data_IF_055137698858
#
_entry.id   IF_055137698858
#
_cell.length_a   1.000
_cell.length_b   1.000
_cell.length_c   1.000
_cell.angle_alpha   90.00
_cell.angle_beta   90.00
_cell.angle_gamma   90.00
#
_symmetry.space_group_name_H-M   'P 1'
#
loop_
_entity.id
_entity.type
_entity.pdbx_description
1 polymer ?
#
# COMPACT_ATOMS: atom_id res chain seq x y z
N UNK A 1 15.97 -35.47 -39.84
CA UNK A 1 16.04 -35.39 -38.66
C UNK A 1 15.19 -33.83 -38.16
N UNK A 2 14.59 -33.16 -38.76
CA UNK A 2 13.84 -32.14 -38.83
C UNK A 2 12.53 -32.38 -37.74
N UNK A 3 11.94 -33.50 -38.43
CA UNK A 3 10.55 -33.72 -38.11
C UNK A 3 10.33 -33.95 -36.38
N UNK A 4 11.83 -34.54 -36.03
CA UNK A 4 12.03 -35.13 -34.84
C UNK A 4 12.45 -34.15 -33.74
N UNK A 5 12.83 -33.52 -34.72
CA UNK A 5 13.29 -32.02 -33.60
C UNK A 5 12.08 -31.03 -33.51
N UNK A 6 11.04 -30.77 -33.93
CA UNK A 6 9.68 -30.10 -34.18
C UNK A 6 9.07 -30.67 -33.11
N UNK A 7 8.97 -32.10 -33.09
CA UNK A 7 8.07 -33.14 -32.19
C UNK A 7 8.25 -33.16 -30.62
N UNK A 8 9.76 -32.96 -30.61
CA UNK A 8 10.71 -32.92 -29.09
C UNK A 8 10.24 -31.70 -28.72
N UNK A 9 10.05 -30.46 -29.59
CA UNK A 9 10.36 -28.79 -29.28
C UNK A 9 8.89 -29.01 -28.35
N UNK A 10 7.57 -29.74 -29.60
CA UNK A 10 6.43 -29.32 -28.99
C UNK A 10 6.12 -30.07 -28.22
N UNK A 11 7.05 -31.39 -27.59
CA UNK A 11 6.51 -32.39 -26.40
C UNK A 11 7.10 -31.14 -25.26
N UNK A 12 8.18 -30.51 -25.07
CA UNK A 12 9.22 -29.89 -24.40
C UNK A 12 8.28 -28.50 -24.18
N UNK A 13 7.24 -28.11 -25.26
CA UNK A 13 6.54 -26.71 -24.67
C UNK A 13 5.18 -27.13 -23.99
N UNK A 14 4.52 -28.41 -24.89
CA UNK A 14 3.25 -29.25 -24.15
C UNK A 14 3.55 -29.35 -22.22
N UNK A 15 4.50 -30.02 -21.95
CA UNK A 15 4.92 -30.06 -20.77
C UNK A 15 5.28 -29.13 -20.12
N UNK A 16 5.80 -28.17 -20.76
CA UNK A 16 5.98 -26.72 -20.16
C UNK A 16 4.99 -26.35 -20.16
N UNK A 17 3.81 -25.84 -20.48
CA UNK A 17 2.37 -25.33 -20.36
C UNK A 17 1.85 -26.48 -19.47
N UNK A 18 1.42 -27.75 -19.47
CA UNK A 18 1.14 -28.49 -18.38
C UNK A 18 1.51 -28.44 -16.99
N UNK A 19 2.80 -27.84 -16.85
CA UNK A 19 3.24 -27.07 -15.38
C UNK A 19 3.00 -26.12 -15.14
N UNK A 20 2.51 -25.56 -15.89
CA UNK A 20 1.33 -24.10 -15.15
C UNK A 20 0.33 -24.93 -14.54
N UNK A 21 0.01 -25.87 -13.82
CA UNK A 21 -1.48 -26.36 -13.32
C UNK A 21 -1.07 -25.27 -12.14
N UNK A 22 -1.90 -24.62 -11.58
CA UNK A 22 -1.91 -23.57 -10.34
C UNK A 22 -1.96 -24.88 -9.47
N UNK A 23 -0.77 -25.06 -8.67
CA UNK A 23 -0.74 -25.74 -7.28
C UNK A 23 -1.81 -25.08 -6.22
N UNK A 24 -2.45 -25.77 -5.67
CA UNK A 24 -3.10 -24.79 -4.47
C UNK A 24 -1.83 -23.88 -3.53
N UNK A 25 -1.28 -22.78 -3.93
CA UNK A 25 -0.67 -22.20 -3.08
C UNK A 25 -0.85 -22.24 -1.38
N UNK A 26 -1.14 -23.35 -0.59
CA UNK A 26 -1.17 -23.06 0.91
C UNK A 26 -0.38 -21.79 1.24
N UNK A 27 -0.97 -20.72 1.01
CA UNK A 27 -0.51 -19.71 1.57
C UNK A 27 -0.38 -19.70 3.17
N UNK A 28 0.62 -18.76 3.40
CA UNK A 28 0.99 -18.63 4.99
C UNK A 28 0.35 -17.00 5.14
N UNK A 29 -0.71 -16.56 4.97
CA UNK A 29 -1.29 -15.35 5.27
C UNK A 29 -1.69 -15.31 6.56
N UNK A 30 -0.78 -14.48 7.43
CA UNK A 30 -0.99 -14.26 9.06
C UNK A 30 -2.90 -14.06 9.29
N UNK A 31 -3.64 -13.15 8.50
CA UNK A 31 -4.62 -12.72 9.05
C UNK A 31 -6.26 -13.88 8.47
N UNK A 32 -5.54 -14.74 7.36
CA UNK A 32 -6.57 -15.92 6.34
C UNK A 32 -5.98 -16.72 7.79
N UNK A 33 -4.86 -16.96 8.23
CA UNK A 33 -5.22 -18.37 9.64
C UNK A 33 -5.57 -17.91 10.73
N UNK A 34 -5.39 -16.54 11.28
CA UNK A 34 -6.27 -16.18 12.26
C UNK A 34 -7.48 -16.64 12.23
N UNK A 35 -8.57 -16.13 11.07
CA UNK A 35 -10.13 -16.18 10.92
C UNK A 35 -10.31 -17.56 10.47
N UNK A 36 -9.54 -18.14 9.66
CA UNK A 36 -9.86 -19.63 9.32
C UNK A 36 -10.47 -19.69 7.89
N UNK A 37 -9.92 -18.60 6.92
CA UNK A 37 -10.65 -18.28 6.33
C UNK A 37 -9.63 -18.31 4.77
N UNK A 38 -10.34 -18.58 3.38
CA UNK A 38 -9.17 -18.90 2.33
C UNK A 38 -8.60 -17.09 2.22
N UNK A 39 -7.48 -16.68 1.68
CA UNK A 39 -6.95 -15.89 0.64
C UNK A 39 -7.80 -14.99 -0.29
N UNK A 40 -8.61 -15.73 -1.35
CA UNK A 40 -9.78 -15.10 -1.83
C UNK A 40 -10.90 -14.41 -1.47
N UNK A 41 -11.53 -14.82 -0.34
CA UNK A 41 -12.28 -13.97 0.68
C UNK A 41 -11.70 -12.31 0.74
N UNK A 42 -10.36 -12.14 0.53
CA UNK A 42 -9.63 -10.76 0.90
C UNK A 42 -9.20 -10.30 -0.62
N UNK A 43 -9.01 -11.34 -1.38
CA UNK A 43 -7.68 -10.97 -2.13
C UNK A 43 -8.72 -11.73 -3.94
N UNK A 44 -8.29 -10.19 -4.98
CA UNK A 44 -8.96 -11.05 -6.27
C UNK A 44 -8.52 -10.17 -7.35
N UNK A 45 -7.65 -10.66 -8.36
CA UNK A 45 -6.54 -11.50 -7.75
C UNK A 45 -5.78 -11.17 -7.10
N UNK A 46 -4.75 -11.81 -6.36
CA UNK A 46 -3.54 -11.27 -5.07
C UNK A 46 -3.03 -10.53 -6.23
N UNK A 47 -1.79 -9.38 -5.52
CA UNK A 47 -2.68 -9.14 -4.43
C UNK A 47 -3.42 -7.82 -3.96
N UNK A 48 -4.42 -7.58 -5.26
CA UNK A 48 -5.72 -6.60 -5.30
C UNK A 48 -6.44 -7.12 -4.23
N UNK A 49 -7.09 -5.96 -3.70
CA UNK A 49 -8.41 -6.71 -2.66
C UNK A 49 -10.02 -6.74 -3.49
N UNK A 50 -10.60 -7.12 -2.91
CA UNK A 50 -11.91 -7.86 -3.23
C UNK A 50 -12.52 -6.56 -2.12
N UNK A 51 -13.49 -6.03 -2.44
CA UNK A 51 -14.59 -5.19 -1.27
C UNK A 51 -14.54 -5.47 0.06
N UNK A 52 -14.45 -7.01 0.26
CA UNK A 52 -14.19 -7.41 1.74
C UNK A 52 -12.69 -6.76 2.60
N UNK A 53 -11.99 -7.28 1.97
CA UNK A 53 -10.16 -7.03 1.74
C UNK A 53 -10.42 -5.60 2.24
N UNK A 54 -10.58 -4.90 1.19
CA UNK A 54 -10.69 -3.00 1.24
C UNK A 54 -11.56 -2.90 2.90
N UNK A 55 -12.54 -3.40 3.15
CA UNK A 55 -13.26 -3.80 4.42
C UNK A 55 -12.33 -4.04 5.69
N UNK A 56 -11.70 -5.47 5.27
CA UNK A 56 -11.55 -5.73 6.51
C UNK A 56 -9.74 -4.91 7.04
N UNK A 57 -9.13 -4.45 5.95
CA UNK A 57 -8.40 -3.69 6.11
C UNK A 57 -8.31 -2.29 6.71
N UNK A 58 -9.37 -1.53 6.71
CA UNK A 58 -10.27 -0.26 6.74
C UNK A 58 -10.93 -0.54 8.46
N UNK A 59 -10.90 -1.53 8.89
CA UNK A 59 -11.75 -1.97 10.19
C UNK A 59 -9.97 -2.36 11.00
N UNK A 60 -8.89 -1.85 10.82
CA UNK A 60 -7.89 -2.38 11.15
C UNK A 60 -7.45 -3.63 11.59
N UNK A 61 -7.86 -4.41 10.12
CA UNK A 61 -7.52 -5.96 10.45
C UNK A 61 -8.57 -6.52 10.83
N UNK A 62 -9.29 -6.66 11.60
CA UNK A 62 -10.69 -6.89 12.00
C UNK A 62 -11.71 -7.26 11.20
N UNK A 63 -12.62 -9.14 11.84
CA UNK A 63 -14.07 -8.88 10.72
C UNK A 63 -14.91 -7.86 11.06
N UNK A 64 -15.27 -7.47 12.28
CA UNK A 64 -16.01 -6.37 12.70
C UNK A 64 -15.10 -5.18 13.99
N UNK A 65 -15.37 -4.32 13.95
CA UNK A 65 -15.90 -3.66 15.19
C UNK A 65 -15.27 -3.84 16.81
N UNK A 66 -16.29 -4.89 16.77
CA UNK A 66 -16.84 -5.37 18.15
C UNK A 66 -16.38 -6.91 18.46
N UNK A 67 -15.57 -7.86 17.25
CA UNK A 67 -15.44 -9.15 17.70
C UNK A 67 -14.29 -9.04 18.62
N UNK A 68 -14.97 -10.66 19.26
CA UNK A 68 -14.56 -11.06 20.15
C UNK A 68 -12.70 -11.09 19.81
N UNK A 69 -11.59 -10.99 20.68
CA UNK A 69 -10.54 -11.31 20.41
C UNK A 69 -10.07 -12.80 19.67
N UNK A 70 -8.99 -13.10 19.37
CA UNK A 70 -9.46 -14.60 18.54
C UNK A 70 -7.90 -14.77 18.45
N UNK A 71 -7.25 -16.02 19.18
CA UNK A 71 -5.78 -17.11 18.94
C UNK A 71 -5.30 -15.63 19.86
N UNK A 72 -5.43 -15.23 21.39
CA UNK A 72 -4.83 -14.79 22.02
C UNK A 72 -4.93 -15.55 23.40
N UNK A 73 -4.07 -14.71 24.30
CA UNK A 73 -3.35 -15.55 25.35
C UNK A 73 -4.27 -14.47 26.48
N UNK A 74 -4.79 -15.20 27.47
CA UNK A 74 -5.52 -14.35 28.28
C UNK A 74 -4.81 -13.71 29.38
N UNK A 75 -4.28 -12.88 29.12
CA UNK A 75 -3.42 -11.55 30.37
C UNK A 75 -4.20 -11.26 31.64
N UNK A 76 -5.45 -10.98 31.48
CA UNK A 76 -5.90 -10.55 32.77
C UNK A 76 -6.29 -9.17 32.24
N UNK A 77 -5.76 -8.12 31.87
CA UNK A 77 -6.12 -7.26 31.28
C UNK A 77 -6.87 -6.70 29.91
N UNK A 78 -7.88 -6.18 30.28
CA UNK A 78 -9.29 -6.20 29.08
C UNK A 78 -8.99 -5.08 28.47
N UNK A 79 -7.80 -4.37 28.81
CA UNK A 79 -7.13 -3.79 27.43
C UNK A 79 -5.99 -3.97 25.95
N UNK A 80 -5.52 -4.93 26.64
CA UNK A 80 -4.73 -5.74 25.54
C UNK A 80 -4.99 -6.78 25.01
N UNK A 81 -5.36 -6.83 24.17
CA UNK A 81 -5.49 -8.79 22.95
C UNK A 81 -4.00 -8.76 23.11
N UNK A 82 -3.47 -9.47 23.49
CA UNK A 82 -1.97 -10.34 23.28
C UNK A 82 -2.32 -11.44 21.99
N UNK A 83 -1.42 -11.28 21.12
CA UNK A 83 -1.60 -12.57 20.07
C UNK A 83 -1.08 -13.92 20.35
N UNK A 84 -1.27 -14.60 20.52
CA UNK A 84 -0.88 -16.46 20.86
C UNK A 84 0.35 -16.36 20.18
N UNK A 85 0.80 -16.33 18.93
CA UNK A 85 1.26 -16.16 18.07
C UNK A 85 1.79 -14.76 17.38
N UNK A 86 2.97 -14.41 17.40
CA UNK A 86 3.37 -13.42 16.42
C UNK A 86 2.99 -13.44 14.68
N UNK A 87 1.61 -12.82 14.50
CA UNK A 87 1.51 -12.97 12.93
C UNK A 87 1.96 -12.23 11.88
N UNK A 88 3.20 -13.18 11.59
CA UNK A 88 4.17 -13.08 10.29
C UNK A 88 3.70 -13.64 9.59
N UNK A 89 3.84 -13.02 7.70
CA UNK A 89 4.14 -13.24 6.36
C UNK A 89 5.15 -13.15 5.97
N UNK A 90 5.21 -13.68 5.26
CA UNK A 90 6.81 -13.36 4.14
C UNK A 90 5.63 -13.43 2.46
N UNK A 91 6.64 -12.37 1.93
CA UNK A 91 5.55 -12.08 0.34
C UNK A 91 7.17 -12.34 -0.42
N UNK A 92 6.83 -13.01 -1.46
CA UNK A 92 8.18 -12.91 -2.64
C UNK A 92 7.55 -12.91 -3.40
N UNK A 93 8.11 -12.04 -4.24
CA UNK A 93 7.94 -11.82 -5.88
C UNK A 93 8.88 -12.58 -6.69
N UNK A 94 8.73 -12.57 -8.29
CA UNK A 94 9.77 -13.06 -9.01
C UNK A 94 8.77 -12.88 -10.12
N UNK A 95 9.89 -12.31 -11.32
CA UNK A 95 9.45 -11.85 -12.60
C UNK A 95 10.49 -12.73 -13.59
N UNK A 96 9.65 -12.73 -14.82
CA UNK A 96 10.39 -12.79 -15.76
C UNK A 96 10.39 -12.08 -16.82
N UNK A 97 11.08 -11.23 -17.19
CA UNK A 97 10.87 -10.31 -18.81
C UNK A 97 11.80 -10.68 -20.09
N UNK A 98 11.23 -10.35 -20.88
CA UNK A 98 11.60 -10.83 -22.73
C UNK A 98 11.60 -9.34 -23.10
N UNK A 99 12.59 -8.83 -23.69
CA UNK A 99 12.92 -7.23 -24.02
C UNK A 99 13.83 -7.57 -25.28
N UNK A 100 13.66 -6.87 -26.38
CA UNK A 100 14.01 -6.54 -27.81
C UNK A 100 14.64 -5.40 -28.44
N UNK A 101 15.50 -4.76 -27.51
CA UNK A 101 16.03 -3.40 -27.99
C UNK A 101 17.38 -4.22 -28.70
N UNK A 102 17.22 -4.07 -30.22
CA UNK A 102 18.35 -4.69 -31.30
C UNK A 102 18.52 -6.00 -31.57
N UNK A 103 18.47 -6.33 -30.03
CA UNK A 103 18.43 -8.13 -30.03
C UNK A 103 17.56 -8.72 -28.65
N UNK A 104 17.20 -9.62 -28.92
CA UNK A 104 15.79 -10.28 -27.84
C UNK A 104 16.40 -10.94 -27.02
N UNK A 105 16.64 -10.54 -25.48
CA UNK A 105 16.63 -11.19 -24.78
C UNK A 105 16.03 -11.56 -23.66
N UNK A 106 16.23 -12.71 -22.50
CA UNK A 106 15.53 -12.83 -21.36
C UNK A 106 15.91 -12.61 -20.28
N UNK A 107 15.56 -12.05 -18.94
CA UNK A 107 15.74 -11.86 -17.85
C UNK A 107 14.89 -12.24 -17.15
N UNK A 108 15.65 -13.26 -15.75
CA UNK A 108 14.83 -14.20 -14.58
C UNK A 108 15.21 -13.25 -13.31
N UNK A 109 14.65 -12.87 -12.69
CA UNK A 109 14.14 -11.39 -11.55
C UNK A 109 13.71 -11.76 -10.16
N UNK A 110 14.33 -12.82 -9.59
CA UNK A 110 14.42 -13.37 -8.16
C UNK A 110 15.33 -13.12 -7.53
N UNK A 111 15.04 -12.70 -5.75
CA UNK A 111 14.02 -12.23 -5.54
C UNK A 111 13.91 -10.64 -6.14
N UNK A 112 12.72 -10.39 -6.79
CA UNK A 112 12.25 -8.92 -6.97
C UNK A 112 11.89 -8.38 -5.74
N UNK A 113 11.29 -8.88 -5.36
CA UNK A 113 10.99 -8.06 -3.84
C UNK A 113 10.78 -9.37 -2.84
N UNK A 114 11.22 -9.46 -1.24
CA UNK A 114 11.08 -10.20 -0.15
C UNK A 114 10.81 -9.34 0.71
N UNK A 115 9.90 -9.34 1.35
CA UNK A 115 9.26 -8.67 2.67
C UNK A 115 8.86 -9.41 3.69
N UNK A 116 8.92 -9.46 4.84
CA UNK A 116 8.37 -9.77 5.85
C UNK A 116 7.28 -8.42 6.28
N UNK A 117 5.87 -9.07 6.98
CA UNK A 117 5.10 -8.03 7.01
C UNK A 117 4.42 -8.84 8.37
N UNK A 118 3.80 -8.01 8.98
CA UNK A 118 3.71 -7.96 10.32
C UNK A 118 1.83 -7.47 10.65
N UNK A 119 0.50 -7.53 11.31
CA UNK A 119 -0.41 -6.88 11.42
C UNK A 119 -1.21 -7.74 12.14
N UNK A 120 -2.20 -6.86 12.94
CA UNK A 120 -3.41 -7.65 13.85
C UNK A 120 -3.74 -6.40 14.94
N UNK A 121 -4.60 -6.96 15.77
CA UNK A 121 -4.99 -6.37 16.92
C UNK A 121 -3.99 -6.60 18.46
N UNK A 122 -4.42 -5.18 18.38
CA UNK A 122 -3.58 -5.19 20.25
C UNK A 122 -4.55 -4.72 21.04
N UNK A 123 -5.81 -4.67 20.97
CA UNK A 123 -6.49 -4.28 21.83
C UNK A 123 -8.17 -4.74 21.08
N UNK A 124 -9.10 -3.88 21.80
CA UNK A 124 -10.78 -3.75 21.20
C UNK A 124 -10.59 -3.09 19.83
N UNK A 125 -10.08 -1.77 20.18
CA UNK A 125 -10.13 -0.87 18.93
C UNK A 125 -8.76 -0.16 18.40
N UNK A 126 -8.01 -1.10 19.18
CA UNK A 126 -6.56 -0.82 18.39
C UNK A 126 -5.67 -2.03 17.89
N UNK A 127 -5.20 -1.56 16.65
CA UNK A 127 -4.11 -2.39 15.63
C UNK A 127 -2.70 -1.76 15.22
N UNK A 128 -2.40 -3.04 14.20
CA UNK A 128 -1.18 -2.27 13.72
C UNK A 128 -0.99 -2.99 12.42
N UNK A 129 0.82 -2.39 12.00
CA UNK A 129 0.48 -3.03 10.61
C UNK A 129 2.17 -2.54 10.37
N UNK A 130 2.74 -3.51 10.14
CA UNK A 130 4.44 -3.19 9.45
C UNK A 130 4.69 -4.04 8.38
N UNK A 131 5.14 -3.71 7.30
CA UNK A 131 6.25 -4.50 6.81
C UNK A 131 7.97 -3.98 6.91
N UNK A 132 8.72 -5.04 6.34
CA UNK A 132 10.28 -4.84 6.07
C UNK A 132 10.19 -5.42 5.02
N UNK A 133 11.07 -4.68 3.45
CA UNK A 133 11.73 -5.08 2.45
C UNK A 133 13.19 -5.54 2.95
N UNK A 134 13.03 -6.88 2.74
CA UNK A 134 14.34 -7.43 3.47
C UNK A 134 15.38 -7.54 1.74
N UNK A 135 14.68 -7.08 0.72
CA UNK A 135 15.32 -7.11 -0.67
C UNK A 135 14.36 -6.74 -1.37
N UNK A 136 14.35 -5.53 -2.36
CA UNK A 136 13.90 -4.59 -3.38
C UNK A 136 15.01 -4.41 -4.67
N UNK A 137 14.46 -5.22 -5.49
CA UNK A 137 15.38 -5.04 -6.82
C UNK A 137 17.21 -5.18 -6.46
N UNK A 138 16.96 -5.70 -5.60
CA UNK A 138 18.84 -6.21 -5.20
C UNK A 138 19.07 -5.07 -4.05
N UNK A 139 18.44 -4.60 -3.58
CA UNK A 139 18.65 -3.55 -2.35
C UNK A 139 17.95 -3.58 -0.99
N UNK A 140 18.51 -3.39 0.07
CA UNK A 140 17.62 -3.44 1.36
C UNK A 140 16.97 -2.44 1.45
N UNK A 141 15.64 -2.17 1.57
CA UNK A 141 15.00 -1.11 1.42
C UNK A 141 14.33 -0.28 2.74
N UNK A 142 14.40 -1.66 3.57
CA UNK A 142 13.78 -1.51 5.00
C UNK A 142 12.48 -0.99 5.09
N UNK A 143 11.90 -0.24 6.29
CA UNK A 143 10.89 -0.30 6.35
C UNK A 143 10.32 0.78 5.49
N UNK A 144 8.93 1.02 5.24
CA UNK A 144 8.02 1.63 4.60
C UNK A 144 7.00 2.13 4.75
N UNK A 145 5.52 0.64 5.13
CA UNK A 145 4.59 1.09 6.30
C UNK A 145 5.10 0.72 7.71
N UNK A 146 5.01 1.31 8.73
CA UNK A 146 4.65 0.97 10.27
C UNK A 146 3.50 1.97 10.86
N UNK A 147 3.02 1.68 11.46
CA UNK A 147 1.89 2.41 11.83
C UNK A 147 1.03 1.61 13.00
N UNK A 148 0.27 2.16 14.05
CA UNK A 148 -0.51 2.21 14.67
C UNK A 148 -1.97 2.42 14.28
N UNK A 149 -3.29 1.57 14.11
CA UNK A 149 -4.59 1.84 13.57
C UNK A 149 -5.59 2.25 14.72
N UNK A 150 -6.33 3.12 15.49
CA UNK A 150 -7.30 3.15 16.44
C UNK A 150 -8.67 3.49 15.55
N UNK A 151 -9.23 2.21 15.84
CA UNK A 151 -11.11 2.57 15.78
C UNK A 151 -11.87 3.39 16.36
N UNK A 152 -12.84 3.80 15.49
CA UNK A 152 -13.67 4.59 16.79
C UNK A 152 -12.80 5.66 18.06
N UNK A 153 -12.17 6.29 17.30
CA UNK A 153 -11.25 7.48 18.26
C UNK A 153 -12.04 8.36 19.32
N UNK A 154 -11.88 8.78 20.59
CA UNK A 154 -12.70 8.95 21.25
C UNK A 154 -14.19 8.54 21.32
N UNK A 155 -14.04 7.29 20.57
CA UNK A 155 -16.00 7.05 20.87
C UNK A 155 -17.00 7.89 19.27
N UNK A 156 -16.12 8.57 18.52
CA UNK A 156 -16.96 8.66 17.28
C UNK A 156 -16.04 8.30 16.55
N UNK A 157 -17.09 8.05 15.12
CA UNK A 157 -17.29 6.86 14.35
C UNK A 157 -16.05 7.47 13.57
N UNK A 158 -14.76 8.01 13.45
CA UNK A 158 -13.35 8.38 13.47
C UNK A 158 -12.11 7.60 13.21
N UNK A 159 -11.51 6.85 12.49
CA UNK A 159 -10.30 5.77 12.52
C UNK A 159 -9.16 6.66 12.14
N UNK A 160 -7.94 6.59 12.92
CA UNK A 160 -6.82 7.48 13.48
C UNK A 160 -5.86 6.35 12.78
N UNK A 161 -5.21 6.10 11.71
CA UNK A 161 -3.58 5.94 11.66
C UNK A 161 -2.70 6.58 12.20
N UNK A 162 -1.38 6.33 12.73
CA UNK A 162 -0.56 7.33 13.33
C UNK A 162 0.59 6.07 13.11
N UNK A 163 1.54 7.03 12.31
CA UNK A 163 3.12 6.39 11.93
C UNK A 163 3.69 6.79 10.51
N UNK A 164 4.12 5.54 9.81
CA UNK A 164 4.62 5.64 8.65
C UNK A 164 3.79 5.27 7.83
N UNK A 165 3.40 6.02 6.32
CA UNK A 165 2.30 5.21 5.53
C UNK A 165 2.34 5.81 4.15
N UNK A 166 1.62 5.37 3.36
CA UNK A 166 1.29 6.12 2.09
C UNK A 166 0.57 7.15 1.71
N UNK A 167 0.75 8.40 0.81
CA UNK A 167 -0.73 9.51 1.26
C UNK A 167 -1.21 8.98 -0.18
N UNK A 168 -0.81 8.24 -0.84
CA UNK A 168 -1.99 7.82 -1.97
C UNK A 168 -2.81 6.28 -1.55
N UNK A 169 -2.61 5.85 0.15
CA UNK A 169 -3.60 4.80 0.81
C UNK A 169 -5.02 4.55 0.37
N UNK A 170 -5.82 6.19 0.31
CA UNK A 170 -6.95 6.34 0.66
C UNK A 170 -7.37 6.23 -0.84
N UNK A 171 -6.55 6.13 -2.09
CA UNK A 171 -7.28 6.15 -3.80
C UNK A 171 -6.67 4.53 -4.18
N UNK A 172 -5.46 4.62 -4.06
CA UNK A 172 -4.95 3.15 -4.94
C UNK A 172 -3.67 3.02 -3.90
N UNK A 173 -3.70 2.03 -3.28
CA UNK A 173 -3.20 1.34 -2.35
C UNK A 173 -1.53 1.02 -3.82
N UNK A 174 -0.12 1.09 -3.32
CA UNK A 174 0.53 0.70 -4.08
C UNK A 174 1.40 -0.80 -4.50
N UNK A 175 0.91 -0.68 -3.04
CA UNK A 175 1.46 -2.48 -2.44
C UNK A 175 0.79 -3.40 -3.33
N UNK A 176 -0.67 -2.88 -3.45
CA UNK A 176 -1.99 -4.08 -3.95
C UNK A 176 -2.04 -3.99 -5.16
N UNK A 177 -0.97 -3.30 -6.41
CA UNK A 177 -1.34 -3.43 -7.40
C UNK A 177 -1.26 -4.79 -8.16
N UNK A 178 -1.60 -4.85 -9.84
CA UNK A 178 -0.90 -5.97 -10.13
C UNK A 178 0.32 -5.58 -11.41
N UNK A 179 0.79 -4.56 -11.62
CA UNK A 179 1.33 -4.22 -12.36
C UNK A 179 2.75 -4.31 -11.75
N UNK A 180 3.89 -4.71 -12.47
CA UNK A 180 5.05 -5.10 -12.01
C UNK A 180 5.76 -3.10 -11.47
N UNK A 181 5.49 -2.15 -12.59
CA UNK A 181 5.53 -0.68 -12.47
C UNK A 181 4.81 0.12 -11.51
N UNK A 182 5.19 0.95 -10.63
CA UNK A 182 4.84 1.43 -9.73
C UNK A 182 3.71 2.64 -10.76
N UNK A 183 2.77 3.09 -10.01
CA UNK A 183 1.75 3.85 -10.43
C UNK A 183 2.61 5.59 -10.81
N UNK A 184 3.25 5.63 -11.48
CA UNK A 184 4.02 7.08 -11.54
C UNK A 184 3.90 8.05 -11.15
N UNK A 185 2.48 8.76 -11.91
CA UNK A 185 2.04 9.68 -11.21
C UNK A 185 1.83 9.88 -9.63
N UNK A 186 2.18 8.85 -8.96
CA UNK A 186 2.55 9.48 -7.09
C UNK A 186 3.62 9.48 -6.77
N UNK A 187 4.41 9.32 -7.85
CA UNK A 187 6.05 9.50 -7.59
C UNK A 187 6.83 10.62 -8.40
N UNK A 188 5.97 11.32 -8.59
CA UNK A 188 6.34 12.61 -9.03
C UNK A 188 6.87 13.68 -7.96
N UNK A 189 8.18 13.72 -8.50
CA UNK A 189 9.30 15.27 -7.49
C UNK A 189 9.45 15.61 -8.65
N UNK A 190 9.23 17.39 -8.66
CA UNK A 190 9.81 18.50 -8.77
C UNK A 190 10.43 19.35 -8.28
N UNK A 191 11.91 19.06 -9.36
CA UNK A 191 12.62 20.00 -8.85
C UNK A 191 13.29 18.81 -7.75
N UNK A 192 13.91 19.49 -6.26
CA UNK A 192 14.51 18.87 -4.80
C UNK A 192 13.59 18.48 -3.68
N UNK A 193 12.21 19.11 -4.64
CA UNK A 193 10.95 19.31 -3.42
C UNK A 193 10.67 17.31 -3.15
N UNK A 194 10.75 16.96 -1.95
CA UNK A 194 10.20 15.53 -2.18
C UNK A 194 9.06 14.81 -1.90
N UNK A 195 8.13 16.11 -1.55
CA UNK A 195 6.75 15.72 -1.26
C UNK A 195 6.30 15.28 -3.03
N UNK A 196 6.18 13.50 -2.37
CA UNK A 196 4.45 13.48 -3.50
C UNK A 196 4.10 12.49 -2.49
N UNK A 197 3.31 11.72 -3.20
CA UNK A 197 2.11 10.55 -3.15
C UNK A 197 2.34 9.04 -2.17
N UNK A 198 3.58 9.16 -2.82
CA UNK A 198 4.11 7.68 -1.67
C UNK A 198 4.25 7.41 -0.08
N UNK A 199 5.16 7.21 0.57
CA UNK A 199 5.53 7.25 1.72
C UNK A 199 5.44 8.03 2.59
N UNK A 200 5.30 8.79 3.56
CA UNK A 200 5.37 9.99 4.47
C UNK A 200 5.12 9.47 6.24
N UNK A 201 5.34 10.41 7.03
CA UNK A 201 5.14 10.07 8.38
C UNK A 201 3.95 10.98 9.11
N UNK A 202 3.27 10.90 9.64
CA UNK A 202 2.38 11.63 10.11
C UNK A 202 0.74 10.68 10.97
N UNK A 203 0.15 11.42 10.50
CA UNK A 203 -1.57 11.35 11.30
C UNK A 203 -2.44 10.86 9.73
N UNK A 204 -3.03 10.27 9.60
CA UNK A 204 -4.34 9.78 8.77
C UNK A 204 -5.81 9.46 9.75
N UNK A 205 -6.75 10.36 9.36
CA UNK A 205 -7.84 9.94 9.98
C UNK A 205 -9.11 9.90 8.65
N UNK A 206 -9.70 8.78 9.01
CA UNK A 206 -11.07 8.66 8.09
C UNK A 206 -12.08 8.44 8.89
N UNK A 207 -13.45 8.52 7.74
CA UNK A 207 -14.69 8.89 8.37
C UNK A 207 -15.43 8.39 7.57
N UNK A 208 -17.35 7.57 7.28
CA UNK A 208 -17.91 7.61 6.90
C UNK A 208 -19.40 8.63 6.92
N UNK A 209 -19.54 9.26 6.18
CA UNK A 209 -20.75 10.20 6.30
C UNK A 209 -21.61 10.40 4.95
N UNK A 210 -22.49 10.03 5.34
CA UNK A 210 -23.83 10.26 3.94
C UNK A 210 -23.38 9.59 2.72
N UNK A 211 -22.82 8.24 2.95
CA UNK A 211 -22.61 7.64 1.96
C UNK A 211 -20.94 8.00 0.82
N UNK A 212 -20.34 9.03 1.20
CA UNK A 212 -18.76 9.09 1.43
C UNK A 212 -17.86 8.92 2.33
N UNK A 213 -16.86 8.30 1.91
CA UNK A 213 -15.49 7.80 2.42
C UNK A 213 -14.80 9.21 2.77
N UNK A 214 -14.40 10.33 3.62
CA UNK A 214 -13.88 11.32 3.99
C UNK A 214 -12.59 10.32 4.40
N UNK A 215 -10.99 11.33 4.03
CA UNK A 215 -10.18 10.73 4.61
C UNK A 215 -9.02 12.25 4.21
N UNK A 216 -8.68 12.08 5.82
CA UNK A 216 -7.40 13.92 5.82
C UNK A 216 -6.06 13.25 6.42
N UNK A 217 -4.93 13.42 6.00
CA UNK A 217 -3.92 13.47 6.46
C UNK A 217 -2.90 14.51 6.60
N UNK A 218 -2.21 14.98 7.59
CA UNK A 218 -1.35 15.22 7.88
C UNK A 218 -0.39 15.10 8.38
N UNK A 219 1.01 15.27 7.38
CA UNK A 219 2.02 14.61 7.13
C UNK A 219 3.74 15.31 7.16
N UNK A 220 4.67 14.92 7.35
CA UNK A 220 5.81 16.18 7.53
C UNK A 220 5.94 16.82 5.59
N UNK A 221 5.76 15.76 4.72
CA UNK A 221 5.79 16.18 3.59
C UNK A 221 6.86 16.10 3.04
N UNK A 222 8.07 15.12 3.39
CA UNK A 222 9.70 15.04 3.12
C UNK A 222 9.66 13.26 3.05
N UNK A 223 8.70 13.20 3.21
CA UNK A 223 8.58 11.57 3.12
C UNK A 223 9.19 10.66 4.30
N UNK A 224 10.14 10.00 3.75
CA UNK A 224 10.80 8.96 4.77
C UNK A 224 12.52 8.94 4.97
N UNK A 225 12.90 9.79 4.76
CA UNK A 225 14.49 9.98 5.07
C UNK A 225 14.87 9.30 6.50
N UNK A 226 16.21 8.75 6.09
CA UNK A 226 16.55 8.53 7.64
C UNK A 226 16.95 9.87 8.37
N UNK A 227 17.29 9.46 9.67
CA UNK A 227 17.73 11.21 10.40
C UNK A 227 18.62 11.86 10.36
N UNK A 228 18.61 13.01 10.35
CA UNK A 228 19.62 14.41 10.16
C UNK A 228 20.49 14.56 11.79
N UNK A 229 20.94 14.93 11.37
CA UNK A 229 22.34 15.49 12.24
C UNK A 229 22.13 15.65 13.41
N UNK A 230 20.41 16.58 13.74
CA UNK A 230 20.15 16.95 14.83
C UNK A 230 19.10 15.79 15.12
N UNK A 231 19.20 15.16 14.71
CA UNK A 231 18.31 13.76 15.24
C UNK A 231 16.58 14.27 15.40
N UNK A 232 16.45 14.47 13.90
CA UNK A 232 15.07 14.64 13.65
C UNK A 232 14.82 14.34 11.68
N UNK A 233 13.56 13.25 12.26
CA UNK A 233 12.86 12.73 10.99
C UNK A 233 12.60 14.09 10.33
N UNK A 234 11.79 14.83 10.22
CA UNK A 234 11.56 16.30 9.65
C UNK A 234 12.21 17.18 9.79
N UNK A 235 12.55 18.09 8.38
CA UNK A 235 13.69 18.93 8.60
C UNK A 235 13.31 20.09 8.29
N UNK A 236 11.43 20.35 8.43
CA UNK A 236 11.15 21.94 8.73
C UNK A 236 10.17 21.79 9.94
N UNK A 237 9.52 22.88 10.28
CA UNK A 237 8.24 23.06 10.57
C UNK A 237 6.99 22.88 10.30
N UNK A 238 6.81 22.82 8.99
CA UNK A 238 5.30 23.02 8.02
C UNK A 238 4.98 21.70 8.18
N UNK A 239 3.48 21.86 7.76
CA UNK A 239 2.90 20.23 7.42
C UNK A 239 2.33 20.08 6.60
N UNK A 240 2.36 18.60 5.65
CA UNK A 240 1.30 19.29 4.34
C UNK A 240 0.08 18.27 4.52
N UNK A 241 -0.68 18.74 4.22
CA UNK A 241 -2.76 18.57 4.31
C UNK A 241 -2.76 17.57 2.97
N UNK A 242 -2.78 16.11 2.95
CA UNK A 242 -3.67 15.71 2.15
C UNK A 242 -5.42 14.82 2.44
N UNK A 243 -5.85 15.30 0.99
CA UNK A 243 -7.55 15.18 1.45
C UNK A 243 -8.42 14.36 0.45
N UNK A 244 -9.15 13.48 0.59
CA UNK A 244 -9.54 12.77 -0.26
C UNK A 244 -11.18 12.26 0.20
N UNK A 245 -12.22 12.27 -0.93
CA UNK A 245 -13.45 12.26 -0.83
C UNK A 245 -13.76 11.22 -1.85
N UNK A 246 -14.71 10.03 -1.39
CA UNK A 246 -14.82 8.99 -2.17
C UNK A 246 -16.01 8.42 -1.92
N UNK A 247 -16.71 7.79 -3.11
CA UNK A 247 -18.31 7.49 -2.93
C UNK A 247 -18.19 5.86 -3.76
N UNK A 248 -18.78 5.40 -3.24
CA UNK A 248 -19.39 4.24 -3.83
C UNK A 248 -21.05 4.72 -4.73
N UNK A 249 -20.89 4.36 -6.34
CA UNK A 249 -21.85 4.53 -7.49
C UNK A 249 -22.63 3.29 -7.46
N UNK A 250 -23.40 2.58 -6.44
CA UNK A 250 -24.08 1.38 -6.64
C UNK A 250 -22.78 -0.17 -6.37
N UNK A 251 -22.45 -1.03 -6.86
CA UNK A 251 -21.62 -2.14 -7.36
C UNK A 251 -20.62 -2.36 -7.94
N UNK A 252 -20.72 -1.34 -8.69
CA UNK A 252 -19.35 -1.27 -10.25
C UNK A 252 -19.03 0.01 -10.35
N UNK A 253 -19.00 1.09 -9.43
CA UNK A 253 -18.63 2.18 -9.69
C UNK A 253 -17.90 2.92 -8.23
N UNK A 254 -16.73 3.01 -8.05
CA UNK A 254 -16.08 4.35 -7.31
C UNK A 254 -16.24 5.89 -8.02
N UNK A 255 -15.84 6.82 -7.26
CA UNK A 255 -15.57 8.29 -7.77
C UNK A 255 -14.72 8.69 -6.48
N UNK A 256 -13.83 9.61 -6.77
CA UNK A 256 -12.99 9.90 -5.94
C UNK A 256 -12.11 11.33 -6.46
N UNK A 257 -12.45 12.36 -5.63
CA UNK A 257 -11.78 13.78 -5.65
C UNK A 257 -10.35 13.60 -4.87
N UNK A 258 -9.40 14.36 -5.08
CA UNK A 258 -8.32 14.55 -3.84
C UNK A 258 -7.41 16.10 -4.17
N UNK A 259 -7.28 16.46 -2.95
CA UNK A 259 -6.35 17.73 -2.76
C UNK A 259 -5.30 17.61 -2.12
N UNK A 260 -4.42 18.42 -2.23
CA UNK A 260 -2.63 18.27 -1.41
C UNK A 260 -2.60 19.84 -1.44
N UNK A 261 -2.06 19.78 0.13
CA UNK A 261 -1.57 21.74 0.24
C UNK A 261 -0.43 21.02 0.94
N UNK A 262 0.91 21.74 1.00
CA UNK A 262 1.89 21.75 1.41
C UNK A 262 3.03 23.41 1.12
N UNK A 263 3.78 23.32 2.12
CA UNK A 263 5.30 24.41 2.18
C UNK A 263 6.48 23.28 2.41
N UNK A 264 7.25 23.79 2.05
CA UNK A 264 8.53 23.21 2.10
C UNK A 264 9.77 24.06 2.09
N UNK A 265 10.94 24.31 3.01
CA UNK A 265 11.43 25.16 3.22
C UNK A 265 13.14 24.55 2.30
N UNK A 266 13.52 25.11 1.45
CA UNK A 266 14.70 24.93 0.37
C UNK A 266 16.00 24.81 1.66
N UNK A 267 16.21 25.43 2.53
CA UNK A 267 17.62 25.07 3.58
C UNK A 267 18.38 24.03 3.45
N UNK A 268 17.23 22.92 4.08
CA UNK A 268 17.76 21.39 3.78
C UNK A 268 18.08 21.13 2.50
N UNK A 269 17.76 21.70 1.80
CA UNK A 269 17.86 21.03 0.11
C UNK A 269 19.38 22.02 -0.33
N UNK A 270 20.05 23.03 0.32
CA UNK A 270 20.58 23.59 -0.16
C UNK A 270 20.22 25.32 -1.02
N UNK A 271 19.16 25.36 -0.87
CA UNK A 271 18.21 26.73 -1.43
C UNK A 271 17.73 27.45 -0.09
N UNK A 272 18.95 28.25 0.52
CA UNK A 272 18.63 29.13 1.78
C UNK A 272 17.46 29.90 1.18
N UNK A 273 16.70 30.32 2.20
CA UNK A 273 15.63 31.49 2.60
C UNK A 273 14.76 31.36 1.01
N UNK A 274 14.68 30.04 0.41
CA UNK A 274 13.51 29.72 -0.73
C UNK A 274 12.64 29.01 -0.18
N UNK A 275 11.19 29.33 -0.46
CA UNK A 275 9.92 28.42 0.45
C UNK A 275 9.64 27.76 -1.26
N UNK A 276 8.92 26.58 -1.33
CA UNK A 276 7.99 26.27 -2.31
C UNK A 276 6.74 25.50 -1.77
N UNK A 277 5.64 26.43 -2.41
CA UNK A 277 4.18 26.54 -1.58
C UNK A 277 3.65 25.18 -2.60
N UNK A 278 3.28 24.65 -2.51
CA UNK A 278 2.58 22.95 -2.90
C UNK A 278 1.40 22.89 -3.06
N UNK A 279 0.96 22.91 -4.06
CA UNK A 279 -0.50 22.20 -4.43
C UNK A 279 -0.97 21.55 -5.53
N UNK A 280 -1.61 20.16 -4.96
CA UNK A 280 -2.32 19.27 -5.81
C UNK A 280 -3.78 18.94 -5.87
N UNK A 281 -4.65 18.46 -7.06
CA UNK A 281 -6.06 18.74 -7.21
C UNK A 281 -5.91 17.03 -7.93
N UNK A 282 -6.56 16.71 -7.73
CA UNK A 282 -7.01 15.10 -8.89
C UNK A 282 -8.26 14.27 -8.73
N UNK A 283 -8.49 13.64 -9.43
CA UNK A 283 -9.68 12.68 -9.46
C UNK A 283 -9.15 10.92 -9.92
N UNK A 284 -10.07 10.49 -9.66
CA UNK A 284 -9.97 8.78 -9.80
C UNK A 284 -11.18 8.44 -9.70
N UNK A 285 -11.25 7.39 -10.19
CA UNK A 285 -12.28 6.18 -10.61
C UNK A 285 -12.23 4.92 -10.67
N UNK A 286 -12.86 3.98 -10.26
CA UNK A 286 -12.79 2.56 -10.33
C UNK A 286 -14.06 2.52 -11.09
N UNK A 287 -14.38 1.31 -12.13
CA UNK A 287 -15.21 0.90 -12.70
C UNK A 287 -15.14 -0.57 -12.75
N UNK A 288 -16.10 -1.43 -12.45
CA UNK A 288 -16.19 -3.00 -12.79
C UNK A 288 -17.44 -3.55 -13.43
N UNK A 289 -16.83 -4.63 -14.31
CA UNK A 289 -18.26 -5.18 -14.73
C UNK A 289 -17.53 -6.86 -15.13
N UNK A 290 -18.15 -7.11 -14.34
CA UNK A 290 -18.04 -8.96 -13.79
C UNK A 290 -16.43 -9.20 -14.06
N UNK A 291 -15.77 -9.69 -14.58
CA UNK A 291 -14.16 -10.05 -14.16
C UNK A 291 -12.99 -8.91 -15.03
N UNK A 292 -13.93 -7.77 -15.28
CA UNK A 292 -12.93 -6.31 -15.75
C UNK A 292 -13.41 -5.07 -14.62
N UNK A 293 -12.13 -4.81 -14.50
CA UNK A 293 -12.04 -3.53 -13.68
C UNK A 293 -10.82 -2.59 -14.53
N UNK A 294 -12.05 -0.58 -14.29
CA UNK A 294 -11.16 0.01 -15.19
C UNK A 294 -10.78 0.87 -14.06
N UNK A 295 -9.46 1.35 -13.42
CA UNK A 295 -9.02 2.43 -12.68
C UNK A 295 -8.23 3.61 -13.84
N UNK A 296 -9.12 4.26 -13.54
CA UNK A 296 -8.37 6.00 -13.48
C UNK A 296 -7.77 6.57 -12.77
N UNK A 297 -7.03 7.26 -13.02
CA UNK A 297 -6.11 8.97 -12.14
C UNK A 297 -5.89 9.84 -12.78
N UNK A 298 -6.41 11.02 -12.19
CA UNK A 298 -5.93 12.50 -12.83
C UNK A 298 -5.05 12.99 -11.60
N UNK A 299 -4.18 13.78 -11.53
CA UNK A 299 -3.45 14.30 -10.98
C UNK A 299 -2.89 15.41 -11.48
N UNK A 300 -3.15 16.87 -10.93
CA UNK A 300 -2.11 18.19 -10.98
C UNK A 300 -1.71 18.22 -10.29
N UNK A 301 -0.03 18.62 -10.37
CA UNK A 301 0.69 19.33 -8.92
C UNK A 301 1.22 20.95 -9.51
N UNK A 302 1.24 21.65 -8.46
CA UNK A 302 1.84 23.26 -8.79
C UNK A 302 2.33 23.86 -7.87
N UNK A 303 3.63 24.24 -8.55
CA UNK A 303 4.78 24.45 -7.24
C UNK A 303 5.36 25.99 -7.39
N UNK A 304 5.29 26.45 -6.36
CA UNK A 304 6.01 27.87 -6.79
C UNK A 304 7.18 28.57 -7.02
N UNK A 305 8.03 27.60 -6.55
CA UNK A 305 9.33 27.61 -6.74
C UNK A 305 10.06 25.94 -7.49
N UNK A 306 10.19 25.65 -8.23
CA UNK A 306 10.53 24.10 -8.63
C UNK A 306 12.02 23.88 -8.60
N UNK A 307 12.69 24.81 -8.48
CA UNK A 307 14.39 24.64 -8.93
C UNK A 307 15.10 23.97 -7.29
#
# INVERSE_FOLDING_TARGET
MSFSRNLMFGILLSLGLTSLVPMDASAIPAFARKYRVSCQLCHNPFPALTAFGDQFAGNGFRMAFDEEPRDTIATGDDLLTLPASLPLAIRLDAYAQLYANGKAATDFQMPWNLKVLSGGTLGKKLSYYIYFLLAERGEVAGVEDAFIYWNDIGGAPVDLAVGQFQVSDPIFKRELRLEVLDYAIYKVVVGLQPANLTYDRGFMASADLAGFTITGTLINGDGIPAINPAFKYDNDANKNLFGHITRDLGSHARLGVMGYTGRQNGDYYGFPDQSNDISMWGVDGTFGAGMFQLNLQYVARTDTEAE
#
